data_IF_324596622197
#
_entry.id   IF_324596622197
#
_cell.length_a   1.000
_cell.length_b   1.000
_cell.length_c   1.000
_cell.angle_alpha   90.00
_cell.angle_beta   90.00
_cell.angle_gamma   90.00
#
_symmetry.space_group_name_H-M   'P 1'
#
loop_
_entity.id
_entity.type
_entity.pdbx_description
1 polymer ?
#
# COMPACT_ATOMS: atom_id res chain seq x y z
N UNK A 1 6.87 -57.71 -13.46
CA UNK A 1 5.73 -56.84 -13.07
C UNK A 1 5.96 -55.74 -14.32
N UNK A 2 5.79 -55.55 -15.28
CA UNK A 2 6.14 -55.10 -16.66
C UNK A 2 6.54 -53.66 -16.95
N UNK A 3 7.38 -53.49 -17.72
CA UNK A 3 8.16 -52.17 -18.56
C UNK A 3 6.72 -51.98 -19.20
N UNK A 4 6.71 -50.59 -19.40
CA UNK A 4 6.00 -50.11 -20.28
C UNK A 4 6.88 -49.05 -21.33
N UNK A 5 6.99 -49.91 -22.63
CA UNK A 5 8.01 -48.87 -23.69
C UNK A 5 6.77 -47.78 -24.26
N UNK A 6 7.51 -46.75 -24.56
CA UNK A 6 7.00 -46.00 -25.39
C UNK A 6 7.10 -45.72 -26.31
N UNK A 7 6.09 -45.39 -27.52
CA UNK A 7 5.95 -45.50 -29.06
C UNK A 7 6.54 -44.14 -29.24
N UNK A 8 7.10 -43.96 -30.15
CA UNK A 8 7.49 -42.83 -30.74
C UNK A 8 6.90 -42.83 -32.11
N UNK A 9 6.08 -41.45 -32.56
CA UNK A 9 5.51 -41.09 -33.55
C UNK A 9 5.62 -40.14 -34.42
N UNK A 10 6.80 -39.40 -34.83
CA UNK A 10 7.05 -38.65 -35.24
C UNK A 10 6.34 -38.65 -36.78
N UNK A 11 5.32 -37.52 -37.76
CA UNK A 11 4.71 -37.60 -38.71
C UNK A 11 4.87 -35.84 -39.12
N UNK A 12 5.69 -36.23 -40.12
CA UNK A 12 6.03 -34.24 -40.84
C UNK A 12 4.84 -34.20 -41.87
N UNK A 13 4.27 -33.44 -42.26
CA UNK A 13 3.75 -32.99 -43.01
C UNK A 13 3.60 -31.76 -43.01
N UNK A 14 4.64 -31.13 -44.29
CA UNK A 14 4.57 -29.06 -44.96
C UNK A 14 3.07 -28.79 -45.99
N UNK A 15 3.19 -27.53 -46.19
CA UNK A 15 1.64 -26.75 -46.12
C UNK A 15 0.47 -26.90 -47.21
N UNK A 16 -0.27 -26.58 -47.11
CA UNK A 16 -1.56 -26.37 -47.79
C UNK A 16 -1.76 -24.91 -48.37
N UNK A 17 -2.19 -24.15 -49.29
CA UNK A 17 -1.96 -22.89 -49.75
C UNK A 17 -3.59 -22.13 -49.04
N UNK A 18 -3.92 -21.00 -49.21
CA UNK A 18 -4.56 -20.13 -49.28
C UNK A 18 -5.96 -20.69 -49.90
N UNK A 19 -7.25 -20.38 -49.01
CA UNK A 19 -8.64 -20.27 -49.77
C UNK A 19 -8.82 -19.17 -48.96
N UNK A 20 -9.53 -18.16 -49.77
CA UNK A 20 -10.92 -16.76 -49.93
C UNK A 20 -11.52 -17.26 -48.08
N UNK A 21 -11.71 -15.17 -48.21
CA UNK A 21 -12.34 -14.32 -47.28
C UNK A 21 -13.81 -14.64 -48.02
N UNK A 22 -14.58 -15.53 -46.79
CA UNK A 22 -16.30 -14.55 -46.41
C UNK A 22 -16.88 -15.27 -45.15
N UNK A 23 -17.49 -14.04 -45.06
CA UNK A 23 -18.80 -13.81 -43.76
C UNK A 23 -17.65 -13.87 -41.83
N UNK A 24 -18.25 -12.51 -41.86
CA UNK A 24 -18.03 -12.33 -40.41
C UNK A 24 -18.81 -12.59 -39.65
N UNK A 25 -18.20 -13.36 -38.67
CA UNK A 25 -19.25 -13.96 -37.44
C UNK A 25 -18.07 -12.92 -36.61
N UNK A 26 -18.64 -12.31 -35.27
CA UNK A 26 -18.04 -11.43 -34.20
C UNK A 26 -17.29 -12.56 -33.19
N UNK A 27 -15.83 -12.41 -33.30
CA UNK A 27 -15.29 -12.94 -32.36
C UNK A 27 -15.74 -12.06 -30.72
N UNK A 28 -16.74 -12.33 -29.89
CA UNK A 28 -16.66 -11.53 -28.50
C UNK A 28 -15.30 -11.75 -27.83
N UNK A 29 -14.99 -10.98 -27.47
CA UNK A 29 -14.07 -10.90 -26.51
C UNK A 29 -13.41 -12.12 -25.81
N UNK A 30 -12.25 -12.91 -25.68
CA UNK A 30 -11.84 -13.56 -25.19
C UNK A 30 -11.75 -13.02 -23.57
N UNK A 31 -12.60 -13.21 -22.99
CA UNK A 31 -12.96 -12.91 -21.35
C UNK A 31 -12.29 -13.85 -20.41
N UNK A 32 -10.94 -13.95 -20.54
CA UNK A 32 -10.66 -14.76 -19.80
C UNK A 32 -11.04 -14.72 -18.09
N UNK A 33 -11.01 -15.44 -17.36
CA UNK A 33 -11.24 -15.22 -16.08
C UNK A 33 -10.42 -14.31 -15.20
N UNK A 34 -10.81 -13.12 -14.56
CA UNK A 34 -10.20 -12.23 -13.62
C UNK A 34 -9.27 -13.31 -12.64
N UNK A 35 -7.62 -12.94 -12.51
CA UNK A 35 -6.66 -14.18 -12.22
C UNK A 35 -7.06 -13.61 -10.82
N UNK A 36 -7.02 -14.99 -9.84
CA UNK A 36 -7.67 -14.77 -8.57
C UNK A 36 -6.77 -14.28 -7.87
N UNK A 37 -7.25 -13.31 -6.56
CA UNK A 37 -6.52 -12.25 -5.92
C UNK A 37 -5.36 -13.11 -5.11
N UNK A 38 -5.69 -14.26 -4.67
CA UNK A 38 -4.68 -15.02 -3.88
C UNK A 38 -3.29 -15.12 -4.68
N UNK A 39 -3.09 -15.47 -6.24
CA UNK A 39 -2.22 -15.45 -6.89
C UNK A 39 -0.74 -14.40 -6.84
N UNK A 40 -1.61 -13.40 -6.85
CA UNK A 40 -0.59 -11.82 -6.49
C UNK A 40 -0.07 -12.12 -4.73
N UNK A 41 -0.80 -12.36 -4.45
CA UNK A 41 -0.08 -13.01 -2.91
C UNK A 41 0.99 -14.01 -2.68
N UNK A 42 1.44 -14.79 -3.90
CA UNK A 42 2.41 -15.92 -4.23
C UNK A 42 4.13 -14.51 -4.31
N UNK A 43 3.61 -13.59 -5.45
CA UNK A 43 4.81 -12.96 -5.55
C UNK A 43 5.23 -11.20 -4.71
N UNK A 44 4.19 -11.05 -3.92
CA UNK A 44 4.38 -10.42 -2.76
C UNK A 44 5.58 -10.17 -1.59
N UNK A 45 5.74 -11.22 -1.49
CA UNK A 45 7.05 -11.18 -1.08
C UNK A 45 8.26 -11.78 -1.85
N UNK A 46 9.20 -10.65 -1.63
CA UNK A 46 10.61 -10.80 -2.40
C UNK A 46 11.28 -12.23 -1.62
N UNK A 47 11.71 -12.90 -2.55
CA UNK A 47 12.63 -13.86 -2.18
C UNK A 47 13.90 -13.42 -1.67
N UNK A 48 14.19 -14.13 -0.56
CA UNK A 48 15.38 -13.35 0.29
C UNK A 48 16.75 -14.99 -0.40
N UNK A 49 17.67 -13.91 -0.44
CA UNK A 49 18.77 -14.37 -1.38
C UNK A 49 19.64 -15.08 -0.15
N UNK A 50 19.73 -14.12 0.99
CA UNK A 50 20.92 -14.63 2.16
C UNK A 50 20.19 -13.86 3.79
N UNK A 51 20.83 -14.92 4.61
CA UNK A 51 20.53 -14.54 6.06
C UNK A 51 21.40 -13.09 6.73
N UNK A 52 22.02 -12.54 5.98
CA UNK A 52 22.78 -11.47 6.47
C UNK A 52 22.66 -10.09 6.07
N UNK A 53 22.13 -9.56 6.62
CA UNK A 53 21.58 -7.83 6.21
C UNK A 53 23.22 -7.21 5.61
N UNK A 54 22.66 -6.70 4.09
CA UNK A 54 23.43 -6.00 3.55
C UNK A 54 22.73 -4.97 3.15
N UNK A 55 23.02 -3.46 3.82
CA UNK A 55 22.54 -2.23 3.52
C UNK A 55 22.89 -2.17 2.06
N UNK A 56 24.14 -2.25 1.21
CA UNK A 56 24.05 -1.61 0.11
C UNK A 56 23.11 -2.46 -1.21
N UNK A 57 22.60 -3.26 -0.41
CA UNK A 57 21.89 -4.36 -1.43
C UNK A 57 20.56 -3.53 -1.49
N UNK A 58 20.24 -2.62 -0.32
CA UNK A 58 18.97 -1.81 0.13
C UNK A 58 18.84 -0.46 0.08
N UNK A 59 19.77 0.36 -0.86
CA UNK A 59 20.24 1.15 -0.47
C UNK A 59 20.43 2.42 0.53
N UNK A 60 21.36 1.77 1.20
CA UNK A 60 21.84 1.94 2.93
C UNK A 60 20.43 1.90 3.73
N UNK A 61 19.73 1.14 3.29
CA UNK A 61 18.46 0.87 4.95
C UNK A 61 18.95 -0.19 5.11
N UNK A 62 19.30 0.06 6.85
CA UNK A 62 20.00 -1.03 8.21
C UNK A 62 17.80 -1.62 8.33
N UNK A 63 18.53 -2.76 8.31
CA UNK A 63 17.09 -3.84 8.69
C UNK A 63 16.88 -3.23 10.40
N UNK A 64 15.60 -2.63 11.01
CA UNK A 64 15.62 -2.67 12.24
C UNK A 64 15.59 -4.03 13.39
N UNK A 65 14.69 -4.76 12.74
CA UNK A 65 14.14 -6.34 13.28
C UNK A 65 14.96 -7.70 12.22
N UNK A 66 16.06 -8.32 12.82
CA UNK A 66 16.18 -9.35 12.32
C UNK A 66 15.30 -10.18 11.80
N UNK A 67 15.65 -11.12 10.74
CA UNK A 67 14.60 -12.10 10.56
C UNK A 67 14.67 -13.20 11.37
N UNK A 68 13.58 -13.81 12.10
CA UNK A 68 14.15 -14.64 13.43
C UNK A 68 12.65 -16.37 13.31
N UNK A 69 13.70 -17.07 13.16
CA UNK A 69 12.75 -17.97 12.32
C UNK A 69 11.14 -18.33 13.15
N UNK A 70 9.86 -18.49 12.65
CA UNK A 70 8.78 -18.55 12.88
C UNK A 70 8.35 -17.14 13.52
N UNK A 71 8.66 -15.84 12.95
CA UNK A 71 8.25 -14.94 12.85
C UNK A 71 7.74 -14.16 11.53
N UNK A 72 6.56 -13.83 11.16
CA UNK A 72 6.06 -13.38 10.25
C UNK A 72 5.83 -11.83 10.41
N UNK A 73 6.48 -10.80 9.67
CA UNK A 73 6.10 -9.52 9.53
C UNK A 73 4.71 -9.06 8.92
N UNK A 74 4.07 -8.86 9.29
CA UNK A 74 2.49 -8.81 9.08
C UNK A 74 2.10 -6.79 8.27
N UNK A 75 1.51 -6.42 7.48
CA UNK A 75 0.75 -5.38 7.75
C UNK A 75 -0.59 -5.25 7.10
N UNK A 76 -1.40 -4.51 7.44
CA UNK A 76 -2.68 -4.54 6.83
C UNK A 76 -3.21 -3.31 6.28
N UNK A 77 -4.07 -2.94 4.93
CA UNK A 77 -3.38 -1.66 4.19
C UNK A 77 -4.77 -2.12 3.48
N UNK A 78 -4.63 -1.12 2.75
CA UNK A 78 -6.06 -0.74 1.32
C UNK A 78 -4.98 -0.19 0.23
N UNK A 79 -4.99 -1.17 -0.90
CA UNK A 79 -4.21 -1.16 -1.39
C UNK A 79 -4.36 0.04 -2.62
N UNK A 80 -3.91 0.62 -3.43
CA UNK A 80 -4.56 1.32 -4.50
C UNK A 80 -3.54 1.60 -5.58
N UNK A 81 -3.57 0.89 -6.95
CA UNK A 81 -3.11 1.20 -8.29
C UNK A 81 -3.06 2.13 -9.01
N UNK A 82 -2.33 3.33 -8.94
CA UNK A 82 -2.36 4.33 -9.69
C UNK A 82 -2.35 4.24 -10.71
N UNK A 83 -3.65 4.85 -11.87
CA UNK A 83 -3.94 4.91 -13.42
C UNK A 83 -2.69 5.43 -14.03
N UNK A 84 -2.50 5.13 -15.58
CA UNK A 84 -1.21 5.83 -15.61
C UNK A 84 -0.70 7.24 -15.47
N UNK A 85 -2.03 7.50 -16.01
CA UNK A 85 -1.92 9.26 -15.64
C UNK A 85 -1.74 10.04 -14.52
N UNK A 86 -2.10 9.10 -13.16
CA UNK A 86 -2.05 9.63 -11.74
C UNK A 86 -0.31 9.56 -12.04
N UNK A 87 0.18 7.82 -12.16
CA UNK A 87 1.57 7.33 -12.40
C UNK A 87 2.49 8.60 -12.82
N UNK A 88 2.14 9.21 -13.98
CA UNK A 88 2.75 10.04 -14.77
C UNK A 88 3.09 11.27 -14.04
N UNK A 89 1.72 11.98 -13.32
CA UNK A 89 1.93 12.84 -12.76
C UNK A 89 2.54 13.01 -11.16
N UNK A 90 2.43 11.84 -10.47
CA UNK A 90 3.23 11.21 -9.30
C UNK A 90 4.24 10.89 -9.84
N UNK A 91 5.13 10.60 -10.70
CA UNK A 91 6.40 10.68 -11.34
C UNK A 91 6.93 12.04 -11.95
N UNK A 92 6.11 12.95 -12.44
CA UNK A 92 6.09 14.29 -12.66
C UNK A 92 6.63 15.41 -11.20
N UNK A 93 5.90 14.74 -10.37
CA UNK A 93 5.98 15.25 -8.68
C UNK A 93 7.56 14.96 -8.27
N UNK A 94 7.39 13.75 -8.42
CA UNK A 94 8.76 13.03 -7.73
C UNK A 94 10.06 13.67 -8.47
N UNK A 95 10.27 13.92 -9.80
CA UNK A 95 11.46 14.52 -10.40
C UNK A 95 11.60 16.25 -10.21
N UNK A 96 10.02 16.53 -9.91
CA UNK A 96 10.94 18.15 -9.84
C UNK A 96 11.05 18.24 -8.08
N UNK A 97 10.86 17.48 -7.08
CA UNK A 97 11.72 17.66 -6.09
C UNK A 97 13.12 17.93 -6.17
N UNK A 98 13.60 19.09 -4.92
CA UNK A 98 15.08 19.10 -5.59
C UNK A 98 15.71 18.67 -4.71
N UNK A 99 15.63 17.30 -3.98
CA UNK A 99 16.64 16.10 -3.24
C UNK A 99 16.53 14.88 -4.79
N UNK A 100 17.69 14.99 -5.36
CA UNK A 100 18.13 14.06 -6.02
C UNK A 100 18.64 12.06 -5.28
N UNK A 101 18.03 12.30 -4.00
CA UNK A 101 18.48 11.71 -3.20
C UNK A 101 16.76 10.50 -2.81
N UNK A 102 15.63 11.29 -3.19
CA UNK A 102 14.29 10.50 -3.28
C UNK A 102 14.24 9.18 -3.38
N UNK A 103 14.02 8.03 -3.63
CA UNK A 103 13.21 7.11 -3.70
C UNK A 103 12.61 6.75 -4.09
N UNK A 104 11.76 6.41 -5.04
CA UNK A 104 10.52 6.04 -5.83
C UNK A 104 10.03 5.20 -5.49
N UNK A 105 8.61 4.98 -4.68
CA UNK A 105 8.06 4.00 -4.07
C UNK A 105 6.91 3.63 -5.19
N UNK A 106 7.09 4.16 -6.25
CA UNK A 106 5.83 4.38 -7.42
C UNK A 106 5.91 3.37 -8.31
N UNK A 107 7.21 2.83 -8.58
CA UNK A 107 7.43 2.07 -9.66
C UNK A 107 9.13 1.36 -9.25
N UNK A 108 9.22 0.15 -10.19
CA UNK A 108 10.16 -0.26 -9.84
C UNK A 108 11.67 0.08 -10.61
N UNK A 109 13.27 -0.03 -10.89
CA UNK A 109 14.04 0.25 -11.43
C UNK A 109 13.89 -0.02 -12.79
N UNK A 110 12.80 -0.74 -13.14
CA UNK A 110 12.22 -1.39 -14.79
C UNK A 110 11.40 -0.24 -14.97
N UNK A 111 10.68 0.67 -14.09
CA UNK A 111 9.63 1.74 -14.60
C UNK A 111 8.55 0.81 -14.57
N UNK A 112 8.22 -0.49 -13.87
CA UNK A 112 7.01 -1.46 -14.06
C UNK A 112 6.14 -0.60 -12.57
N UNK A 113 5.14 0.06 -12.61
CA UNK A 113 4.53 0.67 -11.70
C UNK A 113 4.16 -0.09 -10.84
N UNK A 114 4.23 0.10 -9.17
CA UNK A 114 4.01 -0.33 -7.97
C UNK A 114 2.45 -0.65 -7.37
N UNK A 115 1.85 -1.07 -6.63
CA UNK A 115 0.89 -0.75 -5.79
C UNK A 115 1.46 0.13 -4.72
N UNK A 116 0.42 1.71 -4.45
CA UNK A 116 0.88 2.53 -3.06
C UNK A 116 -0.58 1.73 -2.00
N UNK A 117 -0.42 2.39 -0.82
CA UNK A 117 -1.59 1.87 0.04
C UNK A 117 -1.72 2.93 1.01
N UNK A 118 -2.72 2.93 1.90
CA UNK A 118 -2.89 3.62 3.56
C UNK A 118 -2.85 2.33 4.38
N UNK A 119 -2.05 2.45 5.27
CA UNK A 119 -1.76 1.98 6.34
C UNK A 119 -3.17 1.70 7.29
N UNK A 120 -3.47 0.69 7.83
CA UNK A 120 -4.40 0.26 8.78
C UNK A 120 -3.79 -0.26 9.27
N UNK A 121 -3.05 -0.73 10.12
CA UNK A 121 -2.03 -1.80 10.89
C UNK A 121 -0.87 -0.88 11.58
N UNK A 122 0.09 -1.08 12.42
CA UNK A 122 1.55 -0.92 12.52
C UNK A 122 2.34 -1.85 11.85
N UNK A 123 3.48 -1.62 11.55
CA UNK A 123 4.67 -3.03 11.42
C UNK A 123 4.41 -4.04 12.51
N UNK A 124 3.65 -5.32 11.80
CA UNK A 124 3.19 -6.39 12.90
C UNK A 124 4.52 -7.38 12.83
N UNK A 125 4.65 -8.04 14.09
CA UNK A 125 4.96 -9.36 14.00
C UNK A 125 4.76 -10.34 14.52
N UNK A 126 3.88 -11.65 13.70
CA UNK A 126 2.78 -12.26 14.08
C UNK A 126 4.19 -13.35 14.35
N UNK A 127 3.53 -14.48 15.21
CA UNK A 127 3.88 -15.91 15.54
C UNK A 127 3.64 -16.99 14.51
N UNK A 128 4.15 -17.68 14.03
CA UNK A 128 3.73 -19.07 13.04
C UNK A 128 2.63 -19.73 13.56
N UNK A 129 2.51 -20.33 14.95
CA UNK A 129 1.53 -20.16 15.83
C UNK A 129 0.00 -19.15 16.06
N UNK A 130 0.03 -18.26 15.86
CA UNK A 130 -0.76 -17.37 15.95
C UNK A 130 -1.27 -16.17 14.60
N UNK A 131 -0.80 -16.73 13.53
CA UNK A 131 -0.47 -16.04 12.50
C UNK A 131 -1.79 -16.21 11.64
N UNK A 132 -2.40 -17.62 11.59
CA UNK A 132 -3.40 -17.49 11.15
C UNK A 132 -5.16 -17.65 11.84
N UNK A 133 -4.84 -17.32 13.26
CA UNK A 133 -6.24 -16.80 13.82
C UNK A 133 -6.25 -15.36 13.97
N UNK A 134 -5.48 -15.12 13.57
CA UNK A 134 -5.13 -13.07 13.69
C UNK A 134 -6.08 -13.22 12.03
N UNK A 135 -5.02 -13.70 11.04
CA UNK A 135 -5.79 -13.49 9.99
C UNK A 135 -7.35 -13.76 9.56
N UNK A 136 -7.88 -14.82 10.44
CA UNK A 136 -9.33 -15.17 10.25
C UNK A 136 -10.01 -13.85 11.03
N UNK A 137 -9.56 -13.73 12.64
CA UNK A 137 -10.03 -13.25 13.42
C UNK A 137 -10.36 -10.74 12.63
N UNK A 138 -9.01 -10.43 12.13
CA UNK A 138 -8.69 -9.89 11.06
C UNK A 138 -9.99 -9.71 9.98
N UNK A 139 -9.68 -10.53 9.71
CA UNK A 139 -10.28 -10.91 8.17
C UNK A 139 -12.31 -11.37 8.32
N UNK A 140 -12.71 -11.64 9.43
CA UNK A 140 -14.12 -11.62 10.20
C UNK A 140 -14.80 -10.16 10.14
N UNK A 141 -13.77 -9.30 11.06
CA UNK A 141 -14.14 -8.11 11.32
C UNK A 141 -14.05 -7.03 10.65
N UNK A 142 -12.95 -6.82 9.51
CA UNK A 142 -13.39 -5.76 8.41
C UNK A 142 -14.38 -6.03 7.32
N UNK A 143 -14.32 -7.57 6.79
CA UNK A 143 -15.17 -7.83 6.18
C UNK A 143 -16.92 -7.32 7.06
N UNK A 144 -17.39 -7.20 7.87
CA UNK A 144 -18.53 -6.59 8.64
C UNK A 144 -18.26 -5.46 8.08
N UNK A 145 -17.27 -4.79 8.77
CA UNK A 145 -16.94 -2.95 8.12
C UNK A 145 -17.30 -2.93 6.75
N UNK A 146 -16.48 -3.10 5.64
CA UNK A 146 -16.80 -3.40 4.40
C UNK A 146 -17.69 -3.80 3.61
N UNK A 147 -18.63 -4.77 4.08
CA UNK A 147 -20.04 -4.89 3.41
C UNK A 147 -20.78 -4.33 4.15
N UNK A 148 -20.54 -3.19 4.88
CA UNK A 148 -21.62 -2.36 5.36
C UNK A 148 -21.92 -0.95 4.25
N UNK A 149 -20.39 -0.84 3.79
CA UNK A 149 -19.88 -0.32 2.70
C UNK A 149 -21.24 -0.36 1.21
N UNK A 150 -21.58 0.73 0.75
CA UNK A 150 -22.44 0.45 -0.48
C UNK A 150 -21.44 1.20 -1.74
N UNK A 151 -20.57 1.81 -1.20
CA UNK A 151 -19.12 2.27 -2.39
C UNK A 151 -18.06 2.02 -2.20
N UNK A 152 -17.12 2.08 -2.77
CA UNK A 152 -15.90 2.21 -2.98
C UNK A 152 -15.11 3.23 -2.08
N UNK A 153 -14.17 3.37 -0.95
CA UNK A 153 -13.67 3.97 -0.18
C UNK A 153 -13.36 4.66 -1.55
N UNK A 154 -13.21 6.21 -1.47
CA UNK A 154 -12.70 7.26 -2.10
C UNK A 154 -11.85 8.75 -1.31
N UNK A 155 -10.38 8.46 -1.77
CA UNK A 155 -10.17 10.00 -0.73
C UNK A 155 -9.40 11.17 -2.13
N UNK A 156 -9.13 12.18 -1.99
CA UNK A 156 -8.44 13.10 -2.28
C UNK A 156 -7.18 13.18 -1.91
N UNK A 157 -5.74 13.59 -2.68
CA UNK A 157 -4.74 13.86 -1.94
C UNK A 157 -4.97 15.74 -1.22
N UNK A 158 -4.47 16.10 -0.19
CA UNK A 158 -4.46 17.15 0.32
C UNK A 158 -3.43 17.96 0.64
N UNK A 159 -2.36 17.24 0.76
CA UNK A 159 -0.54 17.97 0.96
C UNK A 159 0.07 16.70 1.05
N UNK A 160 1.15 17.28 0.90
CA UNK A 160 2.43 16.85 0.68
C UNK A 160 3.26 16.85 2.14
N UNK A 161 4.31 15.86 2.93
CA UNK A 161 4.73 16.25 3.56
C UNK A 161 5.79 15.18 3.77
N UNK A 162 7.03 15.46 4.67
CA UNK A 162 7.76 14.27 5.62
C UNK A 162 7.35 13.81 6.46
N UNK A 163 7.42 12.14 6.39
CA UNK A 163 7.15 11.99 7.65
C UNK A 163 8.00 10.70 8.10
N UNK A 164 8.75 11.18 9.15
CA UNK A 164 9.72 10.42 10.31
C UNK A 164 8.79 8.69 10.48
N UNK A 165 10.02 7.90 10.43
CA UNK A 165 9.65 6.28 10.69
C UNK A 165 9.54 6.93 12.73
N UNK A 166 9.67 5.79 13.70
CA UNK A 166 9.82 6.07 14.94
C UNK A 166 11.14 6.73 14.89
N UNK A 167 12.32 5.75 14.88
CA UNK A 167 13.43 6.26 15.60
C UNK A 167 14.19 7.53 14.45
N UNK A 168 13.29 7.93 13.62
CA UNK A 168 13.54 9.15 12.74
C UNK A 168 14.74 8.70 11.82
N UNK A 169 15.18 7.13 11.25
CA UNK A 169 16.14 6.59 10.66
C UNK A 169 15.82 6.70 9.00
N UNK A 170 14.53 7.06 8.93
CA UNK A 170 13.75 6.62 7.82
C UNK A 170 13.05 7.83 7.51
N UNK A 171 12.76 8.97 6.38
CA UNK A 171 11.86 9.75 6.25
C UNK A 171 11.02 9.08 4.77
N UNK A 172 10.12 8.92 4.61
CA UNK A 172 8.68 8.77 3.91
C UNK A 172 8.02 10.23 3.39
N UNK A 173 7.84 10.40 1.68
CA UNK A 173 7.79 11.62 1.09
C UNK A 173 5.62 10.81 1.02
N UNK A 174 4.86 11.89 1.73
CA UNK A 174 3.75 11.30 1.76
C UNK A 174 2.46 12.48 1.15
N UNK A 175 1.13 11.54 0.87
CA UNK A 175 0.20 12.72 0.24
C UNK A 175 -0.45 12.53 1.48
N UNK A 176 -1.24 13.29 2.02
CA UNK A 176 -2.01 13.69 3.36
C UNK A 176 -2.84 13.06 2.50
N UNK A 177 -4.67 12.49 3.03
CA UNK A 177 -5.60 12.34 2.09
C UNK A 177 -7.03 12.87 3.04
N UNK A 178 -7.55 13.26 1.78
CA UNK A 178 -9.13 13.98 2.33
C UNK A 178 -10.33 13.67 1.96
N UNK A 179 -11.54 13.63 2.33
CA UNK A 179 -12.64 13.37 1.42
C UNK A 179 -12.69 14.33 0.30
N UNK A 180 -13.52 13.38 -0.40
CA UNK A 180 -13.76 14.25 -2.23
C UNK A 180 -15.07 15.20 -2.08
N UNK A 181 -15.02 15.81 -2.92
CA UNK A 181 -15.69 16.70 -3.06
C UNK A 181 -16.92 17.08 -3.31
N UNK A 182 -17.29 15.95 -3.15
CA UNK A 182 -18.91 15.23 -3.49
C UNK A 182 -19.02 14.36 -2.19
N UNK A 183 -20.30 14.74 -1.21
CA UNK A 183 -20.18 14.39 0.03
C UNK A 183 -20.54 13.04 -0.53
N UNK A 184 -19.92 11.82 0.36
CA UNK A 184 -20.36 10.70 0.92
C UNK A 184 -20.63 10.59 2.19
N UNK A 185 -21.82 9.83 2.49
CA UNK A 185 -22.43 9.71 3.89
C UNK A 185 -22.32 8.08 4.22
N UNK A 186 -22.00 7.56 5.06
CA UNK A 186 -20.82 8.49 5.63
C UNK A 186 -19.53 8.36 4.88
N UNK A 187 -18.84 9.76 5.31
CA UNK A 187 -17.68 10.59 4.94
C UNK A 187 -15.92 9.20 4.93
N UNK A 188 -15.63 9.38 3.57
CA UNK A 188 -14.10 8.04 3.01
C UNK A 188 -13.73 8.35 4.19
N UNK A 189 -12.97 9.35 5.26
CA UNK A 189 -12.05 9.71 6.38
C UNK A 189 -12.78 8.80 7.27
N UNK A 190 -14.45 8.83 7.89
CA UNK A 190 -14.66 7.71 8.77
C UNK A 190 -14.80 6.86 8.64
N UNK A 191 -15.12 6.56 7.52
CA UNK A 191 -14.57 5.05 7.00
C UNK A 191 -13.28 4.16 7.22
N UNK A 192 -12.69 4.82 6.97
CA UNK A 192 -11.28 5.12 7.45
C UNK A 192 -10.43 4.77 8.76
N UNK A 193 -11.35 5.71 9.74
CA UNK A 193 -11.79 5.72 10.85
C UNK A 193 -11.34 4.45 11.75
N UNK A 194 -13.01 4.22 11.36
CA UNK A 194 -13.50 2.70 11.57
C UNK A 194 -12.77 1.15 11.24
N UNK A 195 -12.04 1.24 10.11
CA UNK A 195 -11.23 -0.01 9.57
C UNK A 195 -9.97 0.43 10.16
N UNK A 196 -9.46 1.36 10.37
CA UNK A 196 -8.34 1.46 11.79
C UNK A 196 -8.44 1.30 12.62
N UNK A 197 -9.50 1.78 13.71
CA UNK A 197 -10.28 1.03 14.94
C UNK A 197 -9.82 -0.20 14.87
N UNK A 198 -10.95 -0.44 14.29
CA UNK A 198 -11.09 -2.34 14.12
C UNK A 198 -9.71 -2.90 13.90
N UNK A 199 -9.09 -2.38 13.06
CA UNK A 199 -7.33 -3.16 12.99
C UNK A 199 -6.90 -2.99 14.58
N UNK A 200 -6.79 -2.18 14.99
CA UNK A 200 -6.12 -1.42 16.60
C UNK A 200 -6.59 -2.38 17.43
N UNK A 201 -8.08 -2.68 17.31
CA UNK A 201 -8.85 -3.49 18.67
C UNK A 201 -7.77 -5.12 18.02
N UNK A 202 -8.06 -5.76 16.77
CA UNK A 202 -7.74 -7.03 16.79
C UNK A 202 -6.57 -7.12 16.81
N UNK A 203 -5.09 -5.75 16.58
CA UNK A 203 -3.94 -6.02 17.45
C UNK A 203 -3.34 -5.74 18.47
N UNK A 204 -4.67 -5.04 19.05
CA UNK A 204 -4.14 -4.82 20.61
C UNK A 204 -4.74 -6.51 20.83
N UNK A 205 -5.86 -7.23 21.24
CA UNK A 205 -6.07 -8.64 21.30
C UNK A 205 -4.75 -9.67 21.06
N UNK A 206 -3.83 -9.77 19.99
CA UNK A 206 -3.11 -10.12 19.28
C UNK A 206 -2.01 -9.78 20.07
N UNK A 207 -1.83 -9.22 21.13
CA UNK A 207 -0.74 -8.45 21.63
C UNK A 207 0.21 -7.79 20.80
N UNK A 208 0.30 -6.93 19.40
CA UNK A 208 0.21 -6.30 18.65
C UNK A 208 0.18 -4.69 19.01
N UNK A 209 1.20 -4.10 18.42
CA UNK A 209 1.42 -2.64 18.30
C UNK A 209 0.06 -1.91 17.27
N UNK A 210 -0.46 -1.19 18.32
CA UNK A 210 -1.15 -0.32 17.65
C UNK A 210 -0.85 1.01 16.23
N UNK A 211 -1.64 1.32 15.42
CA UNK A 211 -1.18 2.32 14.54
C UNK A 211 -1.72 3.54 14.74
N UNK A 212 -1.22 4.64 14.92
CA UNK A 212 -1.01 6.23 15.38
C UNK A 212 -1.56 6.52 16.61
N UNK A 213 -1.85 5.59 17.85
CA UNK A 213 -2.30 6.13 19.01
C UNK A 213 -1.14 6.58 19.68
N UNK A 214 -0.13 6.74 19.54
CA UNK A 214 1.40 7.52 20.01
C UNK A 214 1.26 8.66 19.67
N UNK A 215 0.81 9.00 18.21
CA UNK A 215 0.45 10.41 17.60
C UNK A 215 -0.35 11.07 18.23
N UNK A 216 -1.70 9.85 18.22
CA UNK A 216 -2.57 11.33 18.67
C UNK A 216 -2.28 11.12 20.33
N UNK A 217 -2.14 10.48 20.86
CA UNK A 217 -1.72 10.85 22.57
C UNK A 217 -0.85 12.25 22.51
N UNK A 218 0.36 12.22 21.44
CA UNK A 218 1.25 12.77 21.93
C UNK A 218 0.35 14.63 21.22
N UNK A 219 -0.04 14.75 20.71
CA UNK A 219 -0.98 15.69 20.05
C UNK A 219 -2.34 15.80 21.19
N UNK A 220 -2.98 15.03 22.13
CA UNK A 220 -3.70 15.38 22.96
C UNK A 220 -3.30 16.46 23.97
N UNK A 221 -3.88 17.48 24.23
CA UNK A 221 -3.38 18.31 24.89
C UNK A 221 -3.61 18.22 26.77
N UNK A 222 -4.38 16.79 27.06
CA UNK A 222 -4.03 16.68 28.08
C UNK A 222 -4.30 15.16 28.90
N UNK A 223 -3.04 14.90 29.32
CA UNK A 223 -2.36 13.23 29.80
C UNK A 223 -3.73 13.02 31.15
N UNK A 224 -4.51 13.39 31.30
CA UNK A 224 -5.16 13.32 33.17
C UNK A 224 -6.62 12.40 33.24
N UNK A 225 -6.59 12.27 31.64
CA UNK A 225 -8.25 11.82 31.54
C UNK A 225 -8.12 10.24 30.58
N UNK A 226 -6.87 9.80 30.80
CA UNK A 226 -6.55 8.19 29.46
C UNK A 226 -7.45 6.80 30.29
N UNK A 227 -8.10 7.29 31.61
CA UNK A 227 -8.88 5.92 31.89
C UNK A 227 -9.85 5.66 31.04
N UNK A 228 -10.40 4.10 30.28
CA UNK A 228 -10.63 2.96 29.88
C UNK A 228 -12.17 3.63 28.94
N UNK A 229 -12.65 4.58 28.75
CA UNK A 229 -13.21 5.77 27.61
C UNK A 229 -13.17 5.95 26.41
N UNK A 230 -11.37 6.03 26.32
CA UNK A 230 -11.00 6.94 24.82
C UNK A 230 -11.01 5.69 23.51
N UNK A 231 -11.56 4.79 23.85
CA UNK A 231 -11.32 3.90 22.46
C UNK A 231 -12.70 4.75 21.70
N UNK A 232 -13.31 5.57 21.63
CA UNK A 232 -14.15 5.57 20.90
C UNK A 232 -14.47 7.06 20.25
N UNK A 233 -13.67 7.90 20.43
CA UNK A 233 -13.40 9.49 19.98
C UNK A 233 -11.75 9.82 19.80
N UNK A 234 -10.89 8.40 19.69
CA UNK A 234 -10.18 9.33 18.69
C UNK A 234 -9.47 9.75 17.38
N UNK A 235 -10.23 10.95 16.71
CA UNK A 235 -9.78 11.11 14.99
C UNK A 235 -8.53 11.13 14.71
N UNK A 236 -8.40 10.02 13.88
CA UNK A 236 -7.16 9.56 13.46
C UNK A 236 -6.91 10.16 12.08
N UNK A 237 -8.24 11.01 11.66
CA UNK A 237 -8.05 11.65 9.99
C UNK A 237 -6.72 12.34 9.46
N UNK A 238 -6.11 12.95 10.57
CA UNK A 238 -5.51 13.90 10.06
C UNK A 238 -4.16 12.72 9.62
N UNK A 239 -4.21 11.58 9.94
CA UNK A 239 -2.72 11.12 9.99
C UNK A 239 -3.00 9.89 8.88
N UNK A 240 -4.06 9.84 7.99
CA UNK A 240 -4.21 8.93 6.86
C UNK A 240 -3.21 9.55 6.03
N UNK A 241 -2.17 8.87 4.80
CA UNK A 241 -1.45 9.03 4.14
C UNK A 241 -1.09 8.13 2.98
N UNK A 242 -0.55 7.91 2.10
CA UNK A 242 -0.14 7.68 0.88
C UNK A 242 1.65 8.00 0.93
N UNK A 243 2.35 6.73 0.93
CA UNK A 243 3.86 6.52 0.80
C UNK A 243 4.26 7.04 -0.84
N UNK A 244 4.87 7.97 -1.69
CA UNK A 244 5.20 7.90 -3.24
C UNK A 244 6.59 8.01 -3.26
N UNK A 245 7.28 8.38 -2.06
CA UNK A 245 8.56 8.11 -1.89
C UNK A 245 9.50 7.89 -0.53
N UNK A 246 10.54 8.06 -0.26
CA UNK A 246 11.49 7.88 0.84
C UNK A 246 13.11 8.12 0.47
N UNK A 247 13.53 8.91 1.82
CA UNK A 247 15.24 9.46 1.56
C UNK A 247 15.92 8.54 3.19
N UNK A 248 16.83 8.55 3.46
CA UNK A 248 17.88 8.57 4.32
C UNK A 248 18.08 9.85 4.96
N UNK A 249 17.91 10.13 6.36
CA UNK A 249 17.97 11.38 7.40
C UNK A 249 19.76 11.96 7.15
N UNK A 250 19.41 13.57 6.03
CA UNK A 250 20.70 14.00 6.43
C UNK A 250 21.33 15.12 6.93
N UNK A 251 22.27 15.15 7.67
CA UNK A 251 22.74 15.42 8.42
C UNK A 251 22.46 17.03 8.56
N UNK A 252 22.58 17.91 7.97
CA UNK A 252 22.40 18.83 7.06
C UNK A 252 21.19 19.44 6.58
N UNK A 253 20.31 18.48 6.95
CA UNK A 253 18.47 18.95 6.35
C UNK A 253 17.47 17.97 7.67
N UNK A 254 16.99 19.14 8.17
CA UNK A 254 15.70 18.61 9.02
C UNK A 254 14.43 18.75 7.47
N UNK A 255 14.29 17.33 7.31
CA UNK A 255 13.12 17.10 6.55
C UNK A 255 11.56 17.62 7.09
N UNK A 256 11.10 17.68 8.02
CA UNK A 256 10.29 18.11 8.97
C UNK A 256 10.07 19.44 8.86
N UNK A 257 10.78 20.38 8.45
CA UNK A 257 10.78 21.99 8.54
C UNK A 257 10.54 22.12 7.15
N UNK A 258 10.52 21.20 5.57
CA UNK A 258 10.86 20.98 4.34
C UNK A 258 8.99 21.69 4.00
N UNK A 259 9.56 22.76 3.56
CA UNK A 259 7.94 23.42 2.88
C UNK A 259 8.09 23.03 1.07
N UNK A 260 7.56 22.18 1.31
CA UNK A 260 7.77 21.99 -0.48
C UNK A 260 6.79 22.27 -0.96
N UNK A 261 5.72 22.75 -0.53
CA UNK A 261 4.62 23.77 -1.27
C UNK A 261 5.31 25.09 -1.99
N UNK A 262 6.27 25.30 -0.85
CA UNK A 262 6.93 27.11 -1.29
C UNK A 262 7.27 26.74 -3.15
N UNK A 263 7.90 25.93 -3.32
CA UNK A 263 8.37 25.66 -5.02
C UNK A 263 7.12 25.76 -5.69
N UNK A 264 6.73 27.01 -6.95
CA UNK A 264 6.12 26.67 -7.49
C UNK A 264 5.74 25.77 -8.27
N UNK A 265 6.00 24.72 -9.09
CA UNK A 265 6.16 23.63 -9.59
C UNK A 265 5.82 22.68 -9.03
N UNK A 266 6.24 22.25 -7.68
CA UNK A 266 6.00 21.36 -6.86
C UNK A 266 4.82 21.71 -6.26
N UNK A 267 4.24 23.23 -6.18
CA UNK A 267 2.56 23.66 -5.68
C UNK A 267 1.59 23.51 -7.23
N UNK A 268 2.01 23.84 -8.14
CA UNK A 268 1.02 23.56 -9.21
C UNK A 268 0.50 22.27 -9.39
N UNK A 269 1.94 21.27 -9.42
CA UNK A 269 1.69 19.95 -9.30
C UNK A 269 0.76 19.04 -8.34
N UNK A 270 0.80 19.62 -6.97
CA UNK A 270 0.00 19.38 -5.90
C UNK A 270 -1.31 19.95 -6.07
N UNK A 271 -2.01 21.30 -6.88
CA UNK A 271 -2.65 21.90 -6.87
C UNK A 271 -3.64 20.72 -7.60
N UNK A 272 -2.85 19.95 -9.40
CA UNK A 272 -3.78 19.29 -9.82
C UNK A 272 -4.16 18.23 -9.07
N UNK A 273 -3.11 17.62 -8.62
CA UNK A 273 -3.45 16.57 -7.90
C UNK A 273 -4.69 16.59 -7.22
N UNK A 274 -4.54 17.55 -6.16
CA UNK A 274 -5.79 17.92 -5.09
C UNK A 274 -6.85 18.48 -5.60
N UNK A 275 -7.06 18.80 -7.16
CA UNK A 275 -8.18 19.38 -7.94
C UNK A 275 -9.00 17.94 -8.75
N UNK A 276 -8.02 17.31 -9.03
CA UNK A 276 -8.57 15.96 -10.31
C UNK A 276 -8.11 14.80 -9.76
N UNK A 277 -7.73 14.46 -8.78
CA UNK A 277 -7.07 13.25 -8.45
C UNK A 277 -8.40 12.42 -7.55
N UNK A 278 -8.72 11.42 -7.92
CA UNK A 278 -9.73 10.64 -7.02
C UNK A 278 -9.07 8.90 -6.63
N UNK A 279 -8.43 8.98 -5.35
CA UNK A 279 -8.20 7.60 -5.17
C UNK A 279 -9.33 6.61 -4.50
N UNK A 280 -9.68 5.48 -5.25
CA UNK A 280 -10.08 4.84 -4.60
C UNK A 280 -9.65 3.25 -4.23
N UNK A 281 -9.94 3.02 -3.41
CA UNK A 281 -9.40 1.19 -2.37
C UNK A 281 -10.71 0.84 -2.97
N UNK A 282 -10.35 -0.67 -3.52
CA UNK A 282 -11.02 -1.86 -4.04
C UNK A 282 -10.92 -2.64 -3.33
N UNK A 283 -9.56 -2.67 -2.27
CA UNK A 283 -9.56 -4.13 -1.28
C UNK A 283 -8.77 -3.71 -0.26
N UNK A 284 -9.16 -4.25 1.12
CA UNK A 284 -8.07 -4.76 2.11
C UNK A 284 -6.96 -5.76 2.02
N UNK A 285 -5.96 -5.42 1.84
CA UNK A 285 -5.25 -6.40 2.22
C UNK A 285 -4.52 -6.74 3.48
#
# INVERSE_FOLDING_TARGET
>A
MALVSYSDSEEDEQPIAKRSKKDAVNHEDDDLPPLPASFLNLYSSSVRVSNTDDPSLHHGRKRIVKHVEGNWPTHVYLEWLPSPNEHETLTRLLKTLPNSTVHSLIETPLQVPLPLHVSLSAPLVLRTESKDTFLDDITEQLKSVVRSLRQPIKVRPASLSWHGNEDSSRYFLVLRVQDPQQSQSPSSLTLLNQLLLTSNRIAARHNQPQLYTKLAQKNSSNPTKATATAENNNDFSPYFHISIGWTLPSTNRNLEDDNLAMQPIVKEILDDLCENMIVSFDAVK
#
